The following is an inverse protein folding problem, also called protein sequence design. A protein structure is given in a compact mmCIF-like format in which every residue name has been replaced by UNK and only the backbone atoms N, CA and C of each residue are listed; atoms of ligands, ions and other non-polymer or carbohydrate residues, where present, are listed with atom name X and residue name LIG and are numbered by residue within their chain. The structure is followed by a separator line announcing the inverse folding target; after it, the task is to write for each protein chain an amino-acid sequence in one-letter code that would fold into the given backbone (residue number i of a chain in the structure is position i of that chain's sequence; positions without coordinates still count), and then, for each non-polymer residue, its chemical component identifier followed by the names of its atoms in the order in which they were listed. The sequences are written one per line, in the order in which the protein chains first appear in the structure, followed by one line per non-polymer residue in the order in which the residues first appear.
data_IF_614809129064
#
_entry.id   IF_614809129064
#
_cell.length_a   1.000
_cell.length_b   1.000
_cell.length_c   1.000
_cell.angle_alpha   90.00
_cell.angle_beta   90.00
_cell.angle_gamma   90.00
#
_symmetry.space_group_name_H-M   'P 1'
#
loop_
_entity.id
_entity.type
_entity.pdbx_description
1 polymer ?
#
# COMPACT_ATOMS: atom_id res chain seq x y z
N UNK A 1 -29.21 36.96 24.40
CA UNK A 1 -28.13 36.41 23.41
C UNK A 1 -28.11 35.29 22.43
N UNK A 2 -28.59 35.52 21.17
CA UNK A 2 -28.98 35.29 20.02
C UNK A 2 -27.90 34.06 19.46
N UNK A 3 -28.03 33.05 19.03
CA UNK A 3 -26.93 31.72 19.11
C UNK A 3 -26.46 32.25 17.51
N UNK A 4 -25.37 32.47 16.83
CA UNK A 4 -24.83 32.81 15.73
C UNK A 4 -25.87 31.89 14.48
N UNK A 5 -25.40 32.72 13.45
CA UNK A 5 -26.02 31.86 12.20
C UNK A 5 -24.82 31.03 11.81
N UNK A 6 -24.76 29.57 10.99
CA UNK A 6 -24.05 28.99 10.63
C UNK A 6 -23.01 29.74 9.34
N UNK A 7 -23.66 30.52 9.04
CA UNK A 7 -23.18 31.70 7.86
C UNK A 7 -22.56 32.54 8.07
N UNK A 8 -22.56 33.05 9.53
CA UNK A 8 -21.37 34.32 10.01
C UNK A 8 -20.37 33.83 10.09
N UNK A 9 -19.69 34.80 9.63
CA UNK A 9 -17.91 34.70 10.08
C UNK A 9 -17.39 34.78 11.22
N UNK A 10 -18.71 34.74 12.51
CA UNK A 10 -17.89 34.65 13.99
C UNK A 10 -18.21 32.93 13.89
N UNK A 11 -19.49 32.27 13.31
CA UNK A 11 -19.08 30.86 13.41
C UNK A 11 -17.90 30.00 13.24
N UNK A 12 -17.32 30.54 11.82
CA UNK A 12 -16.37 30.01 10.73
C UNK A 12 -14.83 30.14 11.96
N UNK A 13 -14.96 31.25 12.79
CA UNK A 13 -13.35 31.96 13.70
C UNK A 13 -13.48 31.04 14.63
N UNK A 14 -14.94 31.12 15.21
CA UNK A 14 -15.09 29.71 16.80
C UNK A 14 -15.05 28.20 15.97
N UNK A 15 -15.43 27.85 14.76
CA UNK A 15 -14.83 26.43 14.37
C UNK A 15 -13.81 26.32 14.26
N UNK A 16 -12.81 27.11 13.65
CA UNK A 16 -11.32 27.47 13.49
C UNK A 16 -10.52 27.56 15.22
N UNK A 17 -11.06 27.87 16.21
CA UNK A 17 -10.65 28.08 17.49
C UNK A 17 -11.25 26.56 18.02
N UNK A 18 -11.73 26.12 17.75
CA UNK A 18 -12.04 24.68 17.88
C UNK A 18 -11.10 23.59 17.47
N UNK A 19 -11.08 24.15 16.55
CA UNK A 19 -10.54 22.75 15.61
C UNK A 19 -9.10 22.93 16.12
N UNK A 20 -7.80 23.98 16.24
CA UNK A 20 -6.95 24.72 16.89
C UNK A 20 -6.73 23.99 18.50
N UNK A 21 -7.95 24.02 19.12
CA UNK A 21 -7.54 23.80 20.35
C UNK A 21 -7.42 21.96 20.42
N UNK A 22 -8.33 21.58 19.97
CA UNK A 22 -8.22 20.49 20.00
C UNK A 22 -7.14 19.50 18.95
N UNK A 23 -6.42 20.08 17.81
CA UNK A 23 -5.85 19.53 17.60
C UNK A 23 -3.93 19.64 18.73
N UNK A 24 -3.98 20.83 19.46
CA UNK A 24 -3.33 20.96 20.81
C UNK A 24 -3.42 20.46 21.53
N UNK A 25 -4.50 19.87 21.86
CA UNK A 25 -5.02 18.60 22.97
C UNK A 25 -4.47 17.31 22.68
N UNK A 26 -4.36 17.14 21.36
CA UNK A 26 -3.95 15.86 20.60
C UNK A 26 -2.76 15.88 20.91
N UNK A 27 -1.78 16.92 20.54
CA UNK A 27 -0.26 16.91 20.89
C UNK A 27 0.22 16.74 22.07
N UNK A 28 -0.46 17.75 23.32
CA UNK A 28 0.00 17.66 24.52
C UNK A 28 -0.28 15.80 24.93
N UNK A 29 -1.53 15.31 24.78
CA UNK A 29 -1.42 14.02 25.14
C UNK A 29 -0.26 12.55 24.38
N UNK A 30 -0.30 13.02 23.16
CA UNK A 30 0.91 12.61 22.40
C UNK A 30 2.54 13.00 23.25
N UNK A 31 2.15 13.95 23.27
CA UNK A 31 3.80 14.20 24.36
C UNK A 31 3.82 13.73 25.88
N UNK A 32 2.61 13.80 26.44
CA UNK A 32 2.55 13.22 27.85
C UNK A 32 2.32 11.51 27.78
N UNK A 33 2.13 11.11 26.45
CA UNK A 33 2.39 9.49 26.28
C UNK A 33 3.67 8.82 26.11
N UNK A 34 4.49 10.09 25.03
CA UNK A 34 6.00 9.31 25.11
C UNK A 34 7.17 9.84 25.78
N UNK A 35 6.37 11.14 26.95
CA UNK A 35 7.31 11.17 28.23
C UNK A 35 7.35 9.86 29.02
N UNK A 36 5.74 9.96 29.25
CA UNK A 36 5.17 8.36 30.18
C UNK A 36 5.99 6.57 29.85
N UNK A 37 5.72 6.87 28.57
CA UNK A 37 6.71 5.48 28.11
C UNK A 37 7.80 6.28 28.57
N UNK A 38 8.47 6.69 28.17
CA UNK A 38 10.34 7.29 28.73
C UNK A 38 10.13 6.70 30.26
N UNK A 39 9.85 7.66 30.72
CA UNK A 39 9.55 7.57 32.61
C UNK A 39 9.52 5.37 32.71
N UNK A 40 8.66 4.91 32.10
CA UNK A 40 8.60 3.60 32.55
C UNK A 40 9.71 2.63 32.18
N UNK A 41 9.98 3.30 31.19
CA UNK A 41 11.62 2.11 30.36
C UNK A 41 12.61 2.49 31.27
N UNK A 42 13.06 4.03 31.81
CA UNK A 42 13.80 4.61 32.66
C UNK A 42 14.01 3.27 34.11
N UNK A 43 12.34 3.64 34.62
CA UNK A 43 12.40 2.76 35.55
C UNK A 43 12.65 1.79 35.67
N UNK A 44 12.41 1.09 34.56
CA UNK A 44 12.20 -0.56 34.44
C UNK A 44 14.01 -1.18 33.61
N UNK A 45 14.86 -0.06 34.01
CA UNK A 45 15.72 -0.44 32.89
C UNK A 45 16.03 -1.07 31.52
N UNK A 46 14.73 -1.03 30.84
CA UNK A 46 14.59 -1.68 29.65
C UNK A 46 15.39 -0.38 28.65
N UNK A 47 16.84 -0.71 27.93
CA UNK A 47 17.89 -0.01 27.23
C UNK A 47 17.03 -0.70 25.72
N UNK A 48 16.26 0.02 25.32
CA UNK A 48 15.52 -0.18 23.57
C UNK A 48 16.62 1.44 23.17
N UNK A 49 17.53 0.93 22.61
CA UNK A 49 18.33 1.38 21.63
C UNK A 49 17.34 1.46 20.24
N UNK A 50 16.60 2.74 20.72
CA UNK A 50 16.28 3.35 19.23
C UNK A 50 17.36 4.07 18.41
N UNK A 51 17.74 3.17 17.19
CA UNK A 51 18.28 3.67 15.65
C UNK A 51 17.68 4.30 15.16
N UNK A 52 17.94 5.35 15.56
CA UNK A 52 17.15 6.65 14.51
C UNK A 52 18.29 6.65 13.22
N UNK A 53 17.54 6.57 11.82
CA UNK A 53 18.47 6.97 10.92
C UNK A 53 18.60 7.98 9.91
N UNK A 54 18.78 9.12 11.34
CA UNK A 54 19.38 10.42 11.10
C UNK A 54 20.73 10.74 11.37
N UNK A 55 21.90 10.49 10.95
CA UNK A 55 23.12 10.59 10.77
C UNK A 55 24.13 10.13 9.65
N UNK A 56 24.03 10.51 8.39
CA UNK A 56 24.95 10.82 7.38
C UNK A 56 25.28 12.39 7.29
N UNK A 57 26.21 12.74 8.25
CA UNK A 57 26.47 14.01 7.71
C UNK A 57 27.99 14.07 8.39
N UNK A 58 29.06 13.99 7.23
CA UNK A 58 30.12 13.94 6.88
C UNK A 58 30.91 15.22 7.98
N UNK A 59 31.23 14.68 8.75
CA UNK A 59 32.78 15.45 9.43
C UNK A 59 33.84 14.63 9.15
N UNK A 60 34.79 15.85 8.29
CA UNK A 60 36.71 15.68 8.00
C UNK A 60 36.89 16.10 9.05
N UNK A 61 37.81 15.11 9.76
CA UNK A 61 39.09 16.31 10.14
C UNK A 61 40.22 15.15 10.16
N UNK A 62 41.22 16.04 9.54
CA UNK A 62 42.50 15.30 9.42
C UNK A 62 42.87 14.97 11.40
N UNK A 63 44.12 14.38 11.01
CA UNK A 63 45.28 15.09 11.67
C UNK A 63 46.35 13.20 11.48
N UNK A 64 47.09 13.49 11.10
CA UNK A 64 48.89 13.20 10.81
C UNK A 64 49.53 12.70 11.85
N UNK A 65 50.49 11.78 11.31
CA UNK A 65 50.99 10.81 11.77
C UNK A 65 52.16 9.72 11.84
N UNK A 66 52.73 9.98 11.14
CA UNK A 66 54.17 8.77 10.55
C UNK A 66 54.57 7.55 10.98
N UNK A 67 54.95 6.38 10.18
CA UNK A 67 56.36 6.10 9.44
C UNK A 67 56.40 4.74 9.55
N UNK A 68 56.84 4.30 8.26
CA UNK A 68 58.08 3.41 8.12
C UNK A 68 57.87 1.66 8.99
N UNK A 69 57.83 1.17 7.92
CA UNK A 69 59.14 0.50 7.31
C UNK A 69 59.17 -1.26 6.62
N UNK A 70 59.04 -1.34 5.37
CA UNK A 70 59.97 -2.14 4.66
C UNK A 70 59.61 -3.79 4.53
N UNK A 71 59.40 -3.97 3.88
CA UNK A 71 60.11 -5.72 2.80
C UNK A 71 59.70 -6.32 2.88
N UNK A 72 59.15 -7.03 1.81
CA UNK A 72 60.20 -7.99 0.41
C UNK A 72 59.71 -9.70 0.88
N UNK A 73 59.57 -10.34 0.02
CA UNK A 73 60.05 -11.40 -0.87
C UNK A 73 58.71 -12.60 -0.76
N UNK A 74 58.55 -12.48 -2.09
CA UNK A 74 58.59 -13.36 -2.95
C UNK A 74 59.10 -14.87 -2.94
N UNK A 75 58.07 -15.72 -3.71
CA UNK A 75 58.48 -16.82 -4.36
C UNK A 75 57.65 -18.07 -4.06
N UNK A 76 57.24 -18.84 -5.29
CA UNK A 76 57.24 -19.58 -6.04
C UNK A 76 57.17 -20.89 -5.87
N UNK A 77 56.28 -21.29 -6.55
CA UNK A 77 55.74 -22.74 -7.39
C UNK A 77 55.93 -23.74 -6.62
N UNK A 78 54.93 -24.62 -6.83
CA UNK A 78 55.23 -26.00 -7.89
C UNK A 78 54.01 -26.76 -7.39
N UNK A 79 53.40 -27.29 -8.03
CA UNK A 79 52.73 -29.01 -8.59
C UNK A 79 52.75 -30.21 -7.69
N UNK A 80 51.91 -30.80 -7.35
CA UNK A 80 51.71 -32.29 -7.29
C UNK A 80 50.64 -32.86 -7.21
N UNK A 81 50.20 -33.44 -7.23
CA UNK A 81 49.43 -35.08 -7.89
C UNK A 81 48.75 -35.51 -6.49
N UNK A 82 47.80 -35.79 -6.13
CA UNK A 82 47.38 -37.46 -5.84
C UNK A 82 46.27 -37.70 -4.67
N UNK A 83 45.46 -38.07 -4.84
CA UNK A 83 44.95 -39.10 -4.11
C UNK A 83 43.79 -38.82 -2.92
N UNK A 84 42.82 -39.55 -3.38
CA UNK A 84 41.71 -40.01 -2.52
C UNK A 84 41.29 -40.15 -1.02
N UNK A 85 40.34 -39.11 -0.31
CA UNK A 85 39.58 -40.11 0.80
C UNK A 85 38.46 -39.46 0.63
N UNK A 86 37.45 -40.63 0.67
CA UNK A 86 36.07 -40.71 1.27
C UNK A 86 35.88 -39.97 2.35
N UNK A 87 35.33 -39.07 3.01
CA UNK A 87 34.68 -38.63 4.40
C UNK A 87 33.64 -37.84 3.54
N UNK A 88 32.33 -38.71 3.96
CA UNK A 88 30.83 -38.12 3.73
C UNK A 88 30.70 -37.06 5.06
N UNK A 89 30.97 -36.56 5.04
CA UNK A 89 30.68 -34.96 5.93
C UNK A 89 28.95 -34.71 5.43
N UNK A 90 28.58 -35.26 6.62
CA UNK A 90 26.57 -35.24 6.89
C UNK A 90 26.47 -33.72 7.40
N UNK A 91 26.36 -33.15 5.80
CA UNK A 91 25.86 -31.36 6.10
C UNK A 91 24.21 -31.76 7.48
N UNK A 92 24.54 -30.85 8.53
CA UNK A 92 23.50 -30.96 9.49
C UNK A 92 22.11 -30.14 8.21
N UNK A 93 21.19 -31.08 7.82
CA UNK A 93 19.83 -30.64 7.40
C UNK A 93 19.20 -30.06 8.29
N UNK A 94 19.09 -28.65 8.75
CA UNK A 94 18.35 -27.62 8.89
C UNK A 94 16.90 -28.45 8.71
N UNK A 95 16.39 -28.45 10.20
CA UNK A 95 14.29 -28.24 9.78
C UNK A 95 13.76 -27.21 9.16
N UNK A 96 13.84 -27.52 7.73
CA UNK A 96 12.58 -26.54 6.85
C UNK A 96 11.68 -26.31 7.90
N UNK A 97 11.41 -25.32 8.73
CA UNK A 97 10.06 -25.45 9.71
C UNK A 97 9.21 -25.00 8.52
N UNK A 98 8.30 -26.36 8.26
CA UNK A 98 6.88 -25.91 7.22
C UNK A 98 6.60 -24.53 8.04
N UNK A 99 6.35 -23.52 7.55
CA UNK A 99 5.78 -22.17 7.45
C UNK A 99 4.46 -22.52 7.12
N UNK A 100 3.12 -22.97 7.72
CA UNK A 100 2.29 -23.26 7.84
C UNK A 100 1.31 -21.76 7.30
N UNK A 101 1.06 -21.77 6.36
CA UNK A 101 -0.23 -20.47 5.61
C UNK A 101 -1.18 -19.90 6.80
N UNK A 102 -1.23 -19.08 7.15
CA UNK A 102 -2.35 -18.77 7.60
C UNK A 102 -3.14 -17.72 7.11
N UNK A 103 -4.53 -17.62 7.35
CA UNK A 103 -5.09 -17.12 7.00
C UNK A 103 -6.07 -16.14 7.10
N UNK A 104 -6.62 -15.02 6.80
CA UNK A 104 -7.57 -14.38 7.09
C UNK A 104 -8.97 -14.63 6.18
N UNK A 105 -10.41 -14.46 6.63
CA UNK A 105 -11.18 -14.76 5.59
C UNK A 105 -11.94 -13.37 5.54
N UNK A 106 -12.86 -13.16 4.53
CA UNK A 106 -13.36 -12.35 3.92
C UNK A 106 -14.65 -13.11 3.15
N UNK A 107 -15.73 -12.93 3.72
CA UNK A 107 -17.01 -13.51 3.57
C UNK A 107 -17.27 -12.54 2.28
N UNK A 108 -17.61 -12.52 1.12
CA UNK A 108 -18.26 -11.44 -0.03
C UNK A 108 -19.75 -11.61 0.23
N UNK A 109 -20.17 -10.99 -1.22
CA UNK A 109 -22.21 -11.02 -0.93
C UNK A 109 -22.83 -11.77 -1.17
N UNK A 110 -21.76 -12.78 -2.20
CA UNK A 110 -22.63 -13.56 -2.06
C UNK A 110 -22.35 -15.28 -1.59
N UNK A 111 -21.70 -15.07 -0.26
CA UNK A 111 -21.50 -15.93 0.79
C UNK A 111 -20.20 -16.55 0.55
N UNK A 112 -19.46 -16.57 -0.61
CA UNK A 112 -17.94 -17.08 -0.76
C UNK A 112 -17.00 -16.60 0.13
N UNK A 113 -16.02 -17.46 0.66
CA UNK A 113 -14.85 -17.18 1.29
C UNK A 113 -13.70 -17.19 0.86
N UNK A 114 -13.07 -15.71 0.64
CA UNK A 114 -11.97 -14.91 0.37
C UNK A 114 -10.72 -15.25 1.26
N UNK A 115 -9.47 -16.06 1.42
CA UNK A 115 -8.90 -16.03 1.81
C UNK A 115 -7.68 -15.44 1.41
N UNK A 116 -6.96 -14.55 2.33
CA UNK A 116 -6.04 -13.58 2.19
C UNK A 116 -5.05 -14.71 3.39
N UNK A 117 -4.43 -14.90 2.70
CA UNK A 117 -2.85 -15.14 3.23
C UNK A 117 -1.69 -14.11 3.73
N UNK A 118 -1.50 -14.55 4.88
CA UNK A 118 0.05 -13.93 5.61
C UNK A 118 0.90 -14.94 5.98
N UNK A 119 2.05 -14.20 6.55
CA UNK A 119 3.15 -14.80 7.16
C UNK A 119 3.17 -13.76 8.61
N UNK A 120 3.23 -14.27 9.83
CA UNK A 120 3.88 -14.16 10.94
C UNK A 120 4.73 -14.08 11.18
N UNK A 121 5.75 -12.90 11.73
CA UNK A 121 6.72 -12.54 12.70
C UNK A 121 6.83 -12.37 13.74
N UNK A 122 7.81 -11.93 13.98
CA UNK A 122 8.22 -11.16 15.49
C UNK A 122 7.97 -9.78 14.62
N UNK A 123 7.92 -9.28 13.79
CA UNK A 123 7.88 -8.08 13.61
C UNK A 123 5.92 -7.35 13.22
N UNK A 124 5.09 -8.53 13.21
CA UNK A 124 4.01 -8.62 13.02
C UNK A 124 3.81 -9.22 11.43
N UNK A 125 2.29 -9.49 11.68
CA UNK A 125 1.52 -10.33 10.04
C UNK A 125 2.09 -9.12 8.53
N UNK A 126 2.45 -10.00 7.83
CA UNK A 126 3.01 -9.66 6.14
C UNK A 126 1.97 -10.39 5.40
N UNK A 127 0.96 -9.47 4.64
CA UNK A 127 0.19 -10.25 3.56
C UNK A 127 1.23 -10.86 2.70
N UNK A 128 0.62 -11.92 2.10
CA UNK A 128 1.73 -12.25 1.11
C UNK A 128 0.74 -12.92 -0.30
N UNK A 129 -0.79 -13.03 0.23
CA UNK A 129 -1.46 -13.48 -1.54
C UNK A 129 -2.97 -13.32 -0.92
N UNK A 130 -3.54 -13.98 -1.98
CA UNK A 130 -5.24 -14.24 -1.67
C UNK A 130 -5.46 -15.42 -2.44
N UNK A 131 -6.77 -16.52 -2.58
CA UNK A 131 -7.18 -17.27 -2.81
C UNK A 131 -8.49 -17.30 -2.69
N UNK A 132 -8.90 -17.58 -3.62
CA UNK A 132 -10.57 -17.94 -4.10
C UNK A 132 -10.89 -19.30 -4.87
N UNK A 133 -11.67 -19.71 -4.03
CA UNK A 133 -11.98 -21.04 -4.66
C UNK A 133 -13.15 -20.78 -6.37
N UNK A 134 -12.07 -20.93 -7.12
CA UNK A 134 -13.43 -21.00 -8.69
C UNK A 134 -13.05 -19.87 -9.42
N UNK A 135 -12.12 -18.50 -8.63
CA UNK A 135 -12.28 -17.13 -9.57
C UNK A 135 -11.00 -16.92 -9.14
N UNK A 136 -10.33 -16.25 -10.62
CA UNK A 136 -9.26 -15.67 -10.39
C UNK A 136 -9.87 -14.45 -10.20
N UNK A 137 -9.01 -13.44 -9.17
CA UNK A 137 -9.51 -12.03 -8.70
C UNK A 137 -8.28 -11.25 -8.54
N UNK A 138 -8.42 -10.36 -9.22
CA UNK A 138 -7.90 -9.13 -9.32
C UNK A 138 -7.32 -8.42 -7.76
N UNK A 139 -6.17 -8.39 -7.63
CA UNK A 139 -5.58 -8.23 -6.22
C UNK A 139 -4.37 -7.66 -6.81
N UNK A 140 -4.10 -6.68 -5.72
CA UNK A 140 -2.39 -5.81 -5.43
C UNK A 140 -2.20 -5.81 -4.04
N UNK A 141 -0.95 -5.73 -3.99
CA UNK A 141 -0.32 -5.90 -1.93
C UNK A 141 0.54 -5.01 -2.32
N UNK A 142 0.19 -4.09 -0.56
CA UNK A 142 0.94 -3.24 -0.64
C UNK A 142 2.84 -3.01 -0.63
N UNK A 143 3.51 -2.34 -0.86
CA UNK A 143 4.75 -2.49 -0.98
C UNK A 143 5.42 -2.84 0.54
N UNK A 144 4.35 -1.92 1.65
CA UNK A 144 4.80 -2.56 2.88
C UNK A 144 4.48 -3.96 3.24
N UNK A 145 3.99 -4.49 2.62
CA UNK A 145 2.88 -5.81 2.85
C UNK A 145 2.28 -6.04 4.09
N UNK A 146 1.55 -4.96 4.19
CA UNK A 146 0.61 -4.56 5.35
C UNK A 146 -1.08 -4.50 4.81
N UNK A 147 -0.76 -4.39 3.66
CA UNK A 147 -2.44 -4.17 2.93
C UNK A 147 -2.26 -4.36 1.59
N UNK A 148 -3.65 -5.32 1.61
CA UNK A 148 -3.93 -5.74 -0.17
C UNK A 148 -5.33 -5.35 0.08
N UNK A 149 -4.89 -4.94 -1.92
CA UNK A 149 -6.62 -4.80 -1.96
C UNK A 149 -6.65 -5.62 -3.40
N UNK A 150 -8.27 -6.08 -3.54
CA UNK A 150 -8.77 -7.53 -4.61
C UNK A 150 -10.28 -6.23 -4.48
N UNK A 151 -10.86 -7.18 -6.28
CA UNK A 151 -11.88 -7.31 -6.36
C UNK A 151 -12.45 -8.26 -5.76
N UNK A 152 -13.92 -7.64 -5.50
CA UNK A 152 -14.97 -8.49 -4.92
C UNK A 152 -16.14 -8.94 -6.32
N UNK A 153 -16.00 -9.47 -6.61
CA UNK A 153 -16.26 -9.35 -8.24
C UNK A 153 -18.65 -10.32 -8.19
N UNK A 154 -18.74 -10.36 -6.71
CA UNK A 154 -20.32 -10.76 -6.63
C UNK A 154 -20.87 -9.36 -6.61
N UNK A 155 -20.16 -8.47 -5.80
CA UNK A 155 -20.72 -7.18 -5.78
C UNK A 155 -20.52 -5.91 -6.84
N UNK A 156 -19.05 -6.33 -7.41
CA UNK A 156 -18.59 -4.93 -8.22
C UNK A 156 -17.87 -4.39 -7.23
N UNK A 157 -17.38 -3.83 -5.84
CA UNK A 157 -16.76 -3.57 -4.90
C UNK A 157 -15.11 -3.76 -5.06
N UNK A 158 -14.50 -2.71 -5.00
CA UNK A 158 -13.03 -3.02 -4.35
C UNK A 158 -12.93 -3.28 -2.67
N UNK A 159 -12.21 -3.62 -2.00
CA UNK A 159 -11.74 -4.10 -0.85
C UNK A 159 -10.40 -3.81 -0.61
N UNK A 160 -10.16 -3.75 0.51
CA UNK A 160 -9.50 -3.40 1.45
C UNK A 160 -9.03 -4.11 2.60
N UNK A 161 -7.72 -4.95 2.57
CA UNK A 161 -7.26 -5.63 3.91
C UNK A 161 -6.46 -5.30 4.69
N UNK A 162 -6.18 -4.88 5.59
CA UNK A 162 -4.81 -4.74 6.84
C UNK A 162 -4.40 -6.21 6.91
N UNK A 163 -3.20 -5.50 7.66
CA UNK A 163 -2.00 -7.28 8.46
C UNK A 163 -3.22 -7.30 9.30
N UNK A 164 -4.23 -6.84 10.18
CA UNK A 164 -4.56 -7.36 11.40
C UNK A 164 -6.00 -8.70 10.89
N UNK A 165 -6.14 -8.03 9.21
CA UNK A 165 -7.37 -9.30 9.01
C UNK A 165 -8.76 -8.10 8.74
N UNK A 166 -8.44 -7.20 9.07
CA UNK A 166 -9.55 -5.92 8.69
C UNK A 166 -9.96 -5.32 7.26
N UNK A 167 -11.26 -6.19 6.72
CA UNK A 167 -11.72 -5.39 5.82
C UNK A 167 -12.73 -4.41 5.54
N UNK A 168 -12.18 -3.69 4.80
CA UNK A 168 -13.55 -2.40 4.18
C UNK A 168 -13.94 -2.36 2.61
N UNK A 169 -14.64 -2.25 2.03
CA UNK A 169 -15.18 -1.70 0.65
C UNK A 169 -14.49 -0.22 0.88
N UNK A 170 -13.83 -0.24 -0.45
CA UNK A 170 -13.24 1.31 -0.51
C UNK A 170 -13.76 1.71 -1.55
N UNK A 171 -14.47 1.28 -2.74
CA UNK A 171 -15.38 1.67 -3.89
C UNK A 171 -16.38 2.25 -3.08
N UNK A 172 -16.92 2.98 -3.99
CA UNK A 172 -18.28 3.38 -3.81
C UNK A 172 -19.64 3.24 -3.93
N UNK A 173 -20.63 2.70 -3.16
CA UNK A 173 -22.03 2.03 -3.72
C UNK A 173 -22.92 3.48 -4.42
N UNK A 174 -22.44 4.61 -4.18
CA UNK A 174 -23.16 5.84 -5.18
C UNK A 174 -22.28 6.52 -5.65
N UNK A 175 -22.26 7.04 -6.83
CA UNK A 175 -22.02 7.73 -7.58
C UNK A 175 -22.67 9.03 -7.79
N UNK A 176 -22.35 10.55 -7.41
CA UNK A 176 -23.11 11.78 -7.92
C UNK A 176 -22.57 12.70 -8.68
N UNK A 177 -22.96 12.97 -9.54
CA UNK A 177 -22.30 13.76 -10.48
C UNK A 177 -22.19 15.25 -9.94
N UNK A 178 -21.26 15.55 -9.92
CA UNK A 178 -20.78 17.28 -9.71
C UNK A 178 -21.51 18.05 -10.78
N UNK A 179 -22.26 17.62 -11.50
CA UNK A 179 -22.48 18.86 -12.73
C UNK A 179 -23.58 18.70 -12.51
N UNK A 180 -24.03 17.46 -13.03
CA UNK A 180 -25.69 17.37 -13.29
C UNK A 180 -26.38 17.08 -12.06
N UNK A 181 -25.83 16.58 -11.04
CA UNK A 181 -26.69 16.01 -9.97
C UNK A 181 -26.30 14.40 -9.77
N UNK A 182 -26.91 14.25 -10.88
CA UNK A 182 -27.69 13.23 -11.10
C UNK A 182 -26.97 11.40 -10.21
N UNK A 183 -27.54 10.73 -9.54
CA UNK A 183 -27.21 9.92 -8.49
C UNK A 183 -27.57 8.56 -8.93
N UNK A 184 -25.81 7.92 -9.46
CA UNK A 184 -25.86 6.96 -9.94
C UNK A 184 -25.71 5.61 -9.14
N UNK A 185 -26.69 4.70 -8.84
CA UNK A 185 -26.48 3.45 -7.70
C UNK A 185 -26.41 2.30 -7.78
N UNK A 186 -25.07 1.53 -7.63
CA UNK A 186 -24.33 0.37 -8.07
C UNK A 186 -25.48 -0.57 -8.04
N UNK A 187 -25.86 -0.86 -7.15
CA UNK A 187 -26.86 -2.43 -6.93
C UNK A 187 -28.32 -1.71 -8.11
N UNK A 188 -28.55 -0.64 -8.83
CA UNK A 188 -29.29 -0.63 -9.45
C UNK A 188 -28.80 -0.47 -10.77
N UNK A 189 -27.74 -0.18 -10.76
CA UNK A 189 -26.95 0.09 -12.18
C UNK A 189 -26.61 -1.87 -12.54
N UNK A 190 -25.80 -2.67 -11.91
CA UNK A 190 -25.55 -3.76 -11.97
C UNK A 190 -27.02 -4.70 -12.26
N UNK A 191 -28.14 -4.27 -11.71
CA UNK A 191 -29.20 -4.98 -11.41
C UNK A 191 -29.99 -5.09 -13.18
N UNK A 192 -29.77 -3.46 -13.85
CA UNK A 192 -30.35 -3.62 -14.80
C UNK A 192 -29.12 -4.03 -15.96
N UNK A 193 -27.70 -4.23 -16.16
CA UNK A 193 -26.99 -4.26 -16.97
C UNK A 193 -25.60 -4.95 -16.23
N UNK A 194 -25.87 -6.15 -15.97
CA UNK A 194 -24.62 -6.70 -14.84
C UNK A 194 -23.55 -6.96 -15.79
N UNK A 195 -23.08 -6.53 -16.62
CA UNK A 195 -21.73 -6.93 -17.83
C UNK A 195 -21.06 -5.13 -17.24
N UNK A 196 -22.34 -4.26 -16.79
CA UNK A 196 -20.81 -3.04 -16.04
C UNK A 196 -20.06 -3.14 -15.54
N UNK A 197 -19.21 -2.55 -15.71
CA UNK A 197 -17.95 -2.62 -14.51
C UNK A 197 -18.30 -1.06 -13.87
N UNK A 198 -18.68 -1.77 -12.58
CA UNK A 198 -18.28 -0.67 -11.69
C UNK A 198 -17.35 -0.53 -11.19
N UNK A 199 -16.60 -1.25 -10.11
CA UNK A 199 -14.98 -1.64 -9.80
C UNK A 199 -14.32 -2.68 -9.94
N UNK A 200 -13.22 -2.26 -10.55
CA UNK A 200 -12.43 -3.59 -10.97
C UNK A 200 -10.75 -3.26 -11.05
N UNK A 201 -9.99 -4.06 -11.21
CA UNK A 201 -8.63 -4.09 -11.10
C UNK A 201 -7.90 -3.07 -10.22
N UNK A 202 -7.64 -3.01 -8.63
CA UNK A 202 -7.56 -2.47 -8.29
C UNK A 202 -5.87 -2.44 -8.07
N UNK A 203 -5.03 -1.42 -8.20
CA UNK A 203 -3.50 -1.55 -7.68
C UNK A 203 -3.44 -0.44 -6.95
N UNK A 204 -2.69 -0.64 -6.12
CA UNK A 204 -1.78 0.42 -4.72
C UNK A 204 -0.82 1.86 -5.95
N UNK A 205 -0.97 2.80 -5.34
CA UNK A 205 -0.28 3.68 -5.81
C UNK A 205 1.53 3.95 -4.70
N UNK A 206 2.41 4.68 -5.36
CA UNK A 206 3.41 4.82 -4.46
C UNK A 206 3.25 5.84 -3.54
N UNK A 207 1.91 6.58 -3.03
CA UNK A 207 1.44 7.27 -1.80
C UNK A 207 0.61 6.83 -1.34
N UNK A 208 0.41 5.31 -1.30
CA UNK A 208 -0.52 4.29 -0.60
C UNK A 208 -1.79 4.49 -1.12
N UNK A 209 -2.25 5.36 -1.91
CA UNK A 209 -3.70 5.41 -2.94
C UNK A 209 -3.69 4.25 -3.64
N UNK A 210 -5.36 4.03 -3.99
CA UNK A 210 -6.04 2.58 -4.90
C UNK A 210 -5.86 3.45 -6.18
N UNK A 211 -5.50 2.60 -6.97
CA UNK A 211 -5.92 2.96 -8.67
C UNK A 211 -7.40 2.03 -8.94
N UNK A 212 -8.52 2.46 -9.42
CA UNK A 212 -9.45 1.31 -9.77
C UNK A 212 -9.68 1.34 -11.63
N UNK A 213 -10.19 0.67 -11.91
CA UNK A 213 -11.06 0.46 -13.81
C UNK A 213 -12.38 0.49 -13.17
N UNK A 214 -13.37 1.88 -13.96
CA UNK A 214 -14.69 1.69 -13.83
C UNK A 214 -15.37 2.29 -15.37
N UNK A 215 -16.67 1.96 -15.73
CA UNK A 215 -16.94 3.04 -16.38
C UNK A 215 -18.06 4.59 -16.09
N UNK A 216 -17.34 4.57 -15.00
CA UNK A 216 -18.41 5.26 -14.00
C UNK A 216 -17.44 6.84 -14.69
N UNK A 217 -18.33 7.66 -15.07
CA UNK A 217 -19.48 8.23 -14.28
C UNK A 217 -20.31 8.19 -15.70
N UNK A 218 -20.28 7.01 -16.54
CA UNK A 218 -20.95 7.05 -18.40
C UNK A 218 -21.83 5.70 -17.85
N UNK A 219 -23.29 6.15 -17.94
CA UNK A 219 -24.13 4.42 -17.75
C UNK A 219 -24.01 3.54 -18.96
N UNK A 220 -24.25 4.14 -20.06
CA UNK A 220 -24.58 4.15 -21.42
C UNK A 220 -23.08 3.54 -22.22
N UNK A 221 -22.14 3.90 -21.59
CA UNK A 221 -20.71 4.02 -22.57
C UNK A 221 -20.05 2.55 -22.58
N UNK A 222 -19.42 1.72 -23.02
CA UNK A 222 -18.86 1.47 -23.43
C UNK A 222 -16.65 1.36 -22.66
N UNK A 223 -16.95 2.47 -22.81
CA UNK A 223 -15.25 3.45 -22.36
C UNK A 223 -15.38 2.98 -21.09
N UNK A 224 -13.89 2.41 -20.88
CA UNK A 224 -13.18 2.48 -19.37
C UNK A 224 -11.94 3.71 -18.58
N UNK A 225 -12.45 3.95 -17.38
CA UNK A 225 -11.91 5.16 -16.88
C UNK A 225 -10.81 4.71 -15.72
N UNK A 226 -9.90 5.43 -15.21
CA UNK A 226 -9.49 5.34 -13.78
C UNK A 226 -9.75 6.21 -13.00
N UNK A 227 -9.86 5.76 -11.96
CA UNK A 227 -10.38 6.53 -10.37
C UNK A 227 -9.24 6.47 -9.93
N UNK A 228 -8.69 7.22 -9.00
CA UNK A 228 -7.87 6.99 -7.52
C UNK A 228 -8.77 7.50 -6.44
N UNK A 229 -8.50 6.50 -5.61
CA UNK A 229 -8.93 6.66 -3.74
C UNK A 229 -7.49 6.93 -3.32
N UNK A 230 -7.69 8.10 -2.67
CA UNK A 230 -6.63 8.58 -1.98
C UNK A 230 -7.02 8.05 -0.66
N UNK A 231 -5.76 8.03 0.35
CA UNK A 231 -5.58 7.44 1.93
C UNK A 231 -6.19 7.77 3.01
N UNK A 232 -7.06 9.07 2.55
CA UNK A 232 -8.08 9.73 3.78
C UNK A 232 -9.64 9.64 2.68
N UNK A 233 -9.79 8.50 1.59
CA UNK A 233 -10.95 7.87 1.04
C UNK A 233 -11.45 8.87 0.37
N UNK A 234 -11.37 9.71 -0.22
CA UNK A 234 -11.27 10.92 -1.18
C UNK A 234 -10.93 10.37 -2.23
N UNK A 235 -12.46 10.65 -3.55
CA UNK A 235 -11.68 10.02 -4.76
C UNK A 235 -11.94 11.40 -5.89
N UNK A 236 -11.08 10.65 -6.94
CA UNK A 236 -11.34 11.58 -7.89
C UNK A 236 -10.85 10.58 -9.29
N UNK A 237 -11.59 10.88 -10.54
CA UNK A 237 -11.54 10.55 -11.75
C UNK A 237 -10.02 10.74 -12.57
N UNK A 238 -9.59 10.08 -12.50
CA UNK A 238 -8.05 10.47 -12.77
C UNK A 238 -7.75 11.01 -15.01
N UNK A 239 -8.78 9.78 -15.46
CA UNK A 239 -9.05 10.04 -16.73
C UNK A 239 -9.57 8.67 -17.89
N UNK A 240 -10.11 8.90 -18.99
CA UNK A 240 -9.92 8.05 -20.10
C UNK A 240 -9.36 7.47 -20.01
N UNK A 241 -9.22 5.98 -20.25
CA UNK A 241 -8.18 4.92 -20.80
C UNK A 241 -8.44 4.24 -22.54
N UNK A 242 -9.23 5.19 -22.68
CA UNK A 242 -9.45 4.99 -24.67
C UNK A 242 -9.49 3.42 -24.78
N UNK A 243 -9.98 2.65 -24.08
CA UNK A 243 -10.45 1.68 -24.29
C UNK A 243 -11.73 1.02 -23.94
N UNK A 244 -12.27 -0.16 -24.23
CA UNK A 244 -13.56 -0.92 -23.38
C UNK A 244 -12.99 -2.07 -23.47
N UNK A 245 -11.87 -2.49 -23.64
CA UNK A 245 -11.39 -3.90 -23.34
C UNK A 245 -10.43 -4.12 -22.33
N UNK A 246 -11.13 -5.17 -20.86
CA UNK A 246 -10.32 -4.91 -19.43
C UNK A 246 -9.14 -5.48 -19.80
N UNK A 247 -8.99 -6.78 -20.93
CA UNK A 247 -8.15 -7.81 -20.97
C UNK A 247 -6.62 -6.96 -21.60
N UNK A 248 -6.71 -5.46 -22.33
CA UNK A 248 -6.03 -4.77 -22.76
C UNK A 248 -5.58 -3.67 -21.86
N UNK A 249 -5.65 -3.45 -20.47
CA UNK A 249 -5.47 -3.35 -19.68
C UNK A 249 -4.52 -3.79 -18.61
N UNK A 250 -3.16 -3.67 -17.98
CA UNK A 250 -2.40 -3.99 -17.17
C UNK A 250 -1.60 -2.99 -16.11
N UNK A 251 -0.92 -3.68 -15.20
CA UNK A 251 0.14 -2.05 -14.62
C UNK A 251 0.99 -2.61 -14.78
N UNK A 252 2.23 -2.00 -14.88
CA UNK A 252 3.65 -2.67 -15.64
C UNK A 252 4.60 -1.87 -14.09
N UNK A 253 4.00 -2.08 -12.67
CA UNK A 253 4.93 -1.20 -11.73
C UNK A 253 5.30 0.46 -11.95
N UNK A 254 5.94 0.87 -11.29
CA UNK A 254 6.44 2.16 -10.99
C UNK A 254 7.55 2.54 -11.92
N UNK A 255 7.79 3.66 -12.28
CA UNK A 255 8.97 4.32 -12.56
C UNK A 255 9.82 4.83 -11.37
N UNK A 256 10.89 5.35 -11.75
CA UNK A 256 12.20 5.96 -11.10
C UNK A 256 11.36 7.31 -10.33
N UNK A 257 10.67 7.83 -10.73
CA UNK A 257 9.76 9.21 -10.18
C UNK A 257 8.69 8.17 -9.26
N UNK A 258 8.33 7.12 -9.29
CA UNK A 258 7.25 6.66 -8.44
C UNK A 258 5.78 6.54 -9.04
N UNK A 259 5.84 7.11 -10.35
CA UNK A 259 4.82 7.00 -11.54
C UNK A 259 4.43 5.75 -11.70
N UNK A 260 3.18 5.33 -11.35
CA UNK A 260 2.22 3.90 -11.65
C UNK A 260 2.65 3.92 -13.54
N UNK A 261 3.28 3.03 -14.13
CA UNK A 261 3.14 2.47 -15.66
C UNK A 261 1.82 1.72 -15.58
N UNK A 262 1.24 2.40 -16.97
CA UNK A 262 -0.01 1.80 -16.83
C UNK A 262 0.04 1.63 -18.78
N UNK A 263 -0.21 0.31 -19.32
CA UNK A 263 -0.53 -0.55 -20.40
C UNK A 263 -2.16 -0.15 -20.73
N UNK A 264 -2.32 0.16 -22.09
CA UNK A 264 -3.64 0.27 -22.70
C UNK A 264 -3.74 0.03 -24.16
N UNK A 265 -3.98 -1.40 -24.46
CA UNK A 265 -3.64 -1.97 -25.74
C UNK A 265 -2.42 -1.02 -26.53
N UNK A 266 -0.85 -1.32 -25.66
CA UNK A 266 0.23 -1.05 -26.44
C UNK A 266 0.57 0.24 -25.76
N UNK A 267 -0.18 0.80 -25.82
CA UNK A 267 0.13 2.28 -25.30
C UNK A 267 -0.03 2.46 -23.61
N UNK A 268 1.37 3.06 -23.58
CA UNK A 268 1.56 3.50 -22.12
C UNK A 268 1.23 5.12 -21.45
N UNK A 269 1.41 4.29 -20.42
CA UNK A 269 0.54 5.67 -19.73
C UNK A 269 1.37 5.93 -18.31
N UNK A 270 1.19 6.79 -17.62
CA UNK A 270 1.95 7.29 -16.22
C UNK A 270 0.99 8.06 -15.38
N UNK A 271 0.59 7.41 -14.35
CA UNK A 271 0.20 7.88 -13.07
C UNK A 271 0.69 8.83 -12.21
N UNK A 272 0.51 9.83 -11.51
CA UNK A 272 1.37 10.53 -10.79
C UNK A 272 0.35 10.92 -9.59
N UNK A 273 0.18 10.23 -8.32
CA UNK A 273 -0.94 10.53 -7.38
C UNK A 273 -1.15 11.68 -7.05
N UNK A 274 -0.06 12.75 -7.06
CA UNK A 274 -0.39 14.76 -6.59
C UNK A 274 -0.81 15.26 -7.98
N UNK A 275 -0.80 14.64 -9.67
CA UNK A 275 -1.14 15.05 -10.50
C UNK A 275 -2.85 14.94 -10.95
N UNK A 276 -2.94 13.47 -10.64
CA UNK A 276 -4.33 12.94 -10.87
C UNK A 276 -4.56 13.19 -12.71
N UNK A 277 -3.47 12.99 -12.83
CA UNK A 277 -3.91 12.78 -14.69
C UNK A 277 -3.03 11.75 -14.96
N UNK A 278 -3.74 11.14 -16.39
CA UNK A 278 -2.97 10.43 -16.99
C UNK A 278 -1.97 11.03 -18.23
N UNK A 279 -0.21 10.83 -18.03
CA UNK A 279 0.24 11.27 -19.00
C UNK A 279 1.07 10.04 -19.96
N UNK A 280 0.94 10.56 -20.90
CA UNK A 280 2.03 9.48 -22.31
C UNK A 280 3.08 9.63 -22.13
#
# INVERSE_FOLDING_TARGET
MGKPSIFSKEYDQRMKRRKVNLTLFVLILIFAGFFGIRYYLDKNNINIALKMPWHNASVKDKISGKKDTDKDKKNDASTSKSDTDKNATVQPTQPTEKIEAKYYEYKNAAGKIIKIQYNQSLLGSEISGIQSEGEEIFSDISTDKKKIVFEDKSDGSIVLTDSSGISKKISPDTYKSKTTGVVIKKDITLKNNPAYVWATKPHFTSDGGVVYITQLPYIKGTDLYMWYIRTDGSMKMVGKLNSSDLQKISYDGFNESGALKINVDGVVYYFVPGEYKLKR
#
